data_IF_643994336931
#
_entry.id   IF_643994336931
#
_cell.length_a   1.000
_cell.length_b   1.000
_cell.length_c   1.000
_cell.angle_alpha   90.00
_cell.angle_beta   90.00
_cell.angle_gamma   90.00
#
_symmetry.space_group_name_H-M   'P 1'
#
loop_
_entity.id
_entity.type
_entity.pdbx_description
1 polymer ?
#
# COMPACT_ATOMS: atom_id res chain seq x y z
N UNK A 1 5.72 -7.88 19.38
CA UNK A 1 6.10 -9.10 18.49
C UNK A 1 7.72 -9.41 18.44
N UNK A 2 7.29 -10.69 18.21
CA UNK A 2 8.64 -11.75 18.50
C UNK A 2 9.53 -11.57 17.67
N UNK A 3 10.52 -11.44 17.75
CA UNK A 3 11.80 -11.92 16.63
C UNK A 3 11.57 -12.42 15.36
N UNK A 4 11.06 -13.87 15.66
CA UNK A 4 10.55 -15.25 14.98
C UNK A 4 9.55 -14.40 13.71
N UNK A 5 8.95 -13.49 14.50
CA UNK A 5 7.09 -13.06 13.88
C UNK A 5 8.37 -11.86 12.69
N UNK A 6 8.61 -10.80 13.36
CA UNK A 6 9.98 -9.42 12.61
C UNK A 6 10.71 -10.20 11.65
N UNK A 7 11.26 -11.51 11.51
CA UNK A 7 11.73 -11.97 10.38
C UNK A 7 10.71 -13.06 9.79
N UNK A 8 9.76 -13.06 9.58
CA UNK A 8 8.72 -13.69 9.00
C UNK A 8 8.12 -12.46 8.06
N UNK A 9 8.28 -11.53 9.18
CA UNK A 9 7.39 -10.30 8.12
C UNK A 9 8.40 -9.71 7.17
N UNK A 10 9.61 -9.53 7.28
CA UNK A 10 11.32 -8.99 6.36
C UNK A 10 11.22 -9.78 5.59
N UNK A 11 10.93 -11.59 5.25
CA UNK A 11 10.84 -12.55 4.35
C UNK A 11 9.39 -12.32 3.42
N UNK A 12 8.20 -11.79 4.22
CA UNK A 12 7.35 -11.46 3.44
C UNK A 12 7.48 -10.18 2.28
N UNK A 13 8.01 -9.41 2.98
CA UNK A 13 8.29 -8.01 2.14
C UNK A 13 9.45 -8.42 0.81
N UNK A 14 10.49 -9.26 1.19
CA UNK A 14 11.46 -9.33 0.25
C UNK A 14 11.20 -10.44 -0.84
N UNK A 15 9.92 -11.01 -0.47
CA UNK A 15 8.89 -12.37 -1.34
C UNK A 15 8.07 -11.50 -2.20
N UNK A 16 7.95 -9.97 -1.73
CA UNK A 16 6.75 -9.29 -2.77
C UNK A 16 6.86 -9.32 -3.90
N UNK A 17 5.97 -9.54 -4.53
CA UNK A 17 6.45 -9.13 -6.17
C UNK A 17 6.08 -7.77 -6.53
N UNK A 18 6.47 -7.81 -7.55
CA UNK A 18 6.00 -5.95 -8.05
C UNK A 18 5.75 -5.95 -9.50
N UNK A 19 4.44 -5.81 -10.03
CA UNK A 19 4.11 -5.02 -11.20
C UNK A 19 4.40 -3.96 -11.31
N UNK A 20 5.15 -2.93 -12.17
CA UNK A 20 5.02 -1.35 -12.31
C UNK A 20 4.81 -1.37 -13.64
N UNK A 21 3.81 -0.01 -13.99
CA UNK A 21 3.98 0.10 -15.48
C UNK A 21 3.42 -0.79 -16.67
N UNK A 22 3.75 -1.41 -16.78
CA UNK A 22 3.08 -3.02 -18.24
C UNK A 22 4.10 -3.90 -18.06
N UNK A 23 3.82 -4.89 -18.54
CA UNK A 23 2.73 -5.36 -18.62
C UNK A 23 1.23 -5.71 -17.44
N UNK A 24 0.71 -4.85 -17.07
CA UNK A 24 -0.41 -4.95 -15.99
C UNK A 24 -1.61 -5.22 -16.83
N UNK A 25 -1.80 -7.08 -17.02
CA UNK A 25 -3.48 -7.06 -17.87
C UNK A 25 -4.41 -7.16 -17.04
N UNK A 26 -4.28 -7.26 -15.67
CA UNK A 26 -5.26 -7.02 -14.68
C UNK A 26 -4.87 -6.40 -13.69
N UNK A 27 -5.10 -5.36 -12.96
CA UNK A 27 -5.80 -4.57 -13.81
C UNK A 27 -5.40 -3.49 -14.80
N UNK A 28 -6.07 -2.60 -15.43
CA UNK A 28 -6.18 -1.97 -16.47
C UNK A 28 -5.00 -1.50 -16.51
N UNK A 29 -4.00 -1.36 -17.45
CA UNK A 29 -2.69 -0.92 -17.45
C UNK A 29 -3.27 0.67 -17.25
N UNK A 30 -4.12 0.91 -18.00
CA UNK A 30 -4.84 2.93 -18.02
C UNK A 30 -5.40 3.50 -16.49
N UNK A 31 -5.47 1.83 -16.03
CA UNK A 31 -6.00 2.69 -14.64
C UNK A 31 -5.27 3.68 -13.81
N UNK A 32 -6.02 4.28 -12.95
CA UNK A 32 -5.01 5.19 -12.18
C UNK A 32 -5.34 5.01 -11.00
N UNK A 33 -4.81 3.87 -10.18
CA UNK A 33 -4.77 3.13 -9.14
C UNK A 33 -3.91 2.13 -8.48
N UNK A 34 -3.83 2.10 -7.93
CA UNK A 34 -2.85 0.45 -6.90
C UNK A 34 -3.39 -0.10 -6.44
N UNK A 35 -2.58 -1.54 -6.15
CA UNK A 35 -3.04 -2.47 -5.63
C UNK A 35 -2.30 -3.47 -4.89
N UNK A 36 -2.71 -3.84 -3.68
CA UNK A 36 -2.12 -5.05 -2.85
C UNK A 36 -3.14 -6.74 -3.26
N UNK A 37 -2.82 -7.24 -4.44
CA UNK A 37 -2.85 -8.65 -4.14
C UNK A 37 -2.44 -10.37 -3.20
N UNK A 38 -3.26 -10.08 -1.96
CA UNK A 38 -2.77 -11.25 -0.81
C UNK A 38 -2.35 -12.30 -1.56
N UNK A 39 -3.57 -12.79 -2.22
CA UNK A 39 -2.61 -14.51 -2.43
C UNK A 39 -1.73 -14.76 -3.32
N UNK A 40 -1.04 -13.27 -3.92
CA UNK A 40 0.20 -13.46 -4.66
C UNK A 40 1.12 -12.89 -4.55
N UNK A 41 0.94 -12.25 -2.90
CA UNK A 41 2.19 -11.45 -2.39
C UNK A 41 2.18 -10.59 -3.16
N UNK A 42 1.49 -9.64 -3.78
CA UNK A 42 1.93 -8.82 -4.77
C UNK A 42 1.04 -7.93 -4.75
N UNK A 43 2.41 -6.26 -5.24
CA UNK A 43 1.74 -5.08 -5.44
C UNK A 43 1.62 -4.32 -7.13
N UNK A 44 0.71 -3.88 -7.46
CA UNK A 44 -0.12 -3.81 -8.91
C UNK A 44 0.55 -1.83 -8.61
N UNK A 45 1.24 -1.22 -9.80
CA UNK A 45 1.13 -0.15 -10.37
C UNK A 45 0.78 0.16 -11.60
N UNK A 46 -0.38 -0.09 -12.07
CA UNK A 46 -0.40 0.54 -13.76
C UNK A 46 0.15 1.35 -13.41
N UNK A 47 0.27 1.83 -15.25
CA UNK A 47 0.95 3.04 -15.78
C UNK A 47 0.60 4.30 -15.62
N UNK A 48 -1.32 4.04 -15.90
CA UNK A 48 -2.04 5.29 -15.48
C UNK A 48 -1.73 5.76 -14.14
N UNK A 49 -1.36 5.17 -12.80
CA UNK A 49 -0.89 6.35 -11.53
C UNK A 49 0.10 6.69 -11.81
N UNK A 50 1.15 6.22 -12.48
CA UNK A 50 2.74 6.78 -12.73
C UNK A 50 2.63 7.93 -13.21
N UNK A 51 1.65 9.28 -13.24
CA UNK A 51 1.59 10.78 -13.56
C UNK A 51 1.88 11.35 -12.64
N UNK A 52 1.55 13.17 -13.01
CA UNK A 52 1.65 14.12 -11.74
C UNK A 52 -0.24 13.95 -11.64
N UNK A 53 -0.16 14.04 -10.03
CA UNK A 53 0.88 14.40 -9.20
C UNK A 53 1.59 13.52 -8.07
N UNK A 54 1.08 12.24 -8.43
CA UNK A 54 1.93 10.94 -8.11
C UNK A 54 3.31 11.08 -8.31
N UNK A 55 3.08 11.39 -9.32
CA UNK A 55 5.11 10.73 -9.66
C UNK A 55 5.56 12.17 -11.13
N UNK A 56 7.04 12.34 -11.17
CA UNK A 56 6.90 13.22 -11.72
C UNK A 56 8.31 13.25 -11.80
N UNK A 57 9.34 13.17 -12.78
CA UNK A 57 10.60 13.08 -13.45
C UNK A 57 11.41 14.62 -13.11
N UNK A 58 10.59 15.75 -13.31
CA UNK A 58 10.79 16.97 -13.04
C UNK A 58 10.78 17.39 -11.33
N UNK A 59 9.95 16.43 -10.34
CA UNK A 59 9.33 17.07 -9.12
C UNK A 59 10.61 17.10 -8.38
N UNK A 60 11.15 17.81 -7.36
CA UNK A 60 12.06 17.73 -6.62
C UNK A 60 11.59 16.25 -5.74
N UNK A 61 12.65 15.60 -5.25
CA UNK A 61 12.77 14.20 -5.27
C UNK A 61 12.11 14.23 -3.58
N UNK A 62 11.84 14.68 -2.51
CA UNK A 62 11.53 15.02 -1.32
C UNK A 62 9.31 14.85 -1.93
N UNK A 63 9.07 15.56 -3.12
CA UNK A 63 7.72 15.66 -3.49
C UNK A 63 7.48 14.14 -3.99
N UNK A 64 8.43 13.55 -4.74
CA UNK A 64 8.03 11.89 -5.07
C UNK A 64 8.38 11.12 -4.13
N UNK A 65 8.93 10.93 -2.98
CA UNK A 65 9.33 10.75 -1.94
C UNK A 65 7.67 10.82 -1.13
N UNK A 66 7.40 11.60 -1.05
CA UNK A 66 6.07 12.13 -0.21
C UNK A 66 5.01 11.27 -0.66
N UNK A 67 4.67 11.84 -2.59
CA UNK A 67 3.81 10.90 -3.10
C UNK A 67 3.73 9.41 -3.39
N UNK A 68 4.31 9.28 -4.14
CA UNK A 68 4.87 7.71 -4.84
C UNK A 68 5.37 6.85 -3.33
N UNK A 69 5.99 7.18 -3.17
CA UNK A 69 6.76 6.67 -1.65
C UNK A 69 5.95 6.30 -0.58
N UNK A 70 5.10 7.38 -0.80
CA UNK A 70 3.44 7.30 0.31
C UNK A 70 2.49 6.00 -0.25
N UNK A 71 2.35 6.61 -1.68
CA UNK A 71 1.54 4.90 -2.51
C UNK A 71 2.07 4.04 -2.17
N UNK A 72 3.22 3.60 -2.14
CA UNK A 72 4.45 2.55 -2.62
C UNK A 72 3.67 1.61 -1.13
N UNK A 73 4.58 2.57 -0.21
CA UNK A 73 4.27 2.05 1.06
C UNK A 73 2.84 1.39 1.72
N UNK A 74 2.28 2.42 0.88
CA UNK A 74 0.47 2.42 1.73
C UNK A 74 0.04 0.65 0.57
N UNK A 75 0.86 0.30 -0.46
CA UNK A 75 0.15 -0.84 -1.25
C UNK A 75 1.01 -2.19 -0.07
N UNK A 76 2.30 -2.07 0.63
CA UNK A 76 3.09 -2.84 1.43
C UNK A 76 2.43 -3.14 2.69
N UNK A 77 1.99 -1.81 3.01
CA UNK A 77 1.68 -2.09 4.93
C UNK A 77 -0.05 -2.92 4.41
N UNK A 78 -0.56 -3.02 3.03
CA UNK A 78 -1.79 -4.25 3.08
C UNK A 78 -1.37 -5.23 3.06
N UNK A 79 -0.22 -5.74 3.25
CA UNK A 79 0.46 -7.06 3.24
C UNK A 79 0.66 -7.28 4.93
N UNK A 80 0.09 -6.36 6.00
CA UNK A 80 0.12 -6.66 7.58
C UNK A 80 -0.84 -5.81 7.75
N UNK A 81 -2.05 -5.41 6.89
CA UNK A 81 -2.94 -5.28 7.75
C UNK A 81 -4.45 -5.83 8.33
N UNK A 82 -5.52 -5.43 8.81
CA UNK A 82 -6.53 -6.63 9.58
C UNK A 82 -6.73 -7.67 8.20
N UNK A 83 -6.39 -7.37 7.33
CA UNK A 83 -6.58 -8.55 6.21
C UNK A 83 -5.40 -9.43 5.47
N UNK A 84 -4.39 -8.58 5.46
CA UNK A 84 -3.43 -8.91 4.79
C UNK A 84 -2.45 -9.90 5.95
N UNK A 85 -2.11 -9.55 7.29
CA UNK A 85 -1.85 -10.27 8.28
C UNK A 85 -2.01 -11.98 8.04
N UNK A 86 -3.34 -12.22 7.97
CA UNK A 86 -3.44 -13.30 7.49
C UNK A 86 -2.88 -14.78 6.44
N UNK A 87 -1.90 -13.90 5.62
CA UNK A 87 -1.31 -14.47 4.18
C UNK A 87 -0.05 -14.55 4.73
N UNK A 88 0.41 -15.47 4.63
CA UNK A 88 2.36 -15.38 4.43
C UNK A 88 2.83 -14.60 3.10
N UNK A 89 4.71 -15.12 3.42
CA UNK A 89 5.20 -14.66 2.16
C UNK A 89 5.06 -15.32 0.84
N UNK A 90 3.93 -16.55 0.71
CA UNK A 90 4.09 -17.11 -0.38
C UNK A 90 2.24 -16.98 -1.11
N UNK A 91 1.40 -15.56 -0.33
CA UNK A 91 0.07 -15.87 -0.38
C UNK A 91 -0.69 -16.54 0.22
N UNK A 92 0.15 -17.95 1.40
CA UNK A 92 -1.48 -18.64 1.70
C UNK A 92 -1.88 -18.24 3.24
N UNK A 93 -3.30 -18.55 2.93
CA UNK A 93 -3.99 -18.00 4.51
C UNK A 93 -3.76 -19.07 5.44
N UNK A 94 -2.60 -18.32 6.22
CA UNK A 94 -2.54 -19.11 7.74
C UNK A 94 -1.86 -18.20 8.61
N UNK A 95 -2.61 -18.35 10.02
CA UNK A 95 -2.21 -17.68 10.93
C UNK A 95 -0.42 -17.78 11.57
N UNK A 96 0.36 -16.98 10.73
CA UNK A 96 2.11 -16.95 11.09
C UNK A 96 2.34 -16.35 12.09
N UNK A 97 1.63 -15.34 12.81
CA UNK A 97 1.69 -14.65 14.14
C UNK A 97 1.74 -15.65 15.26
N UNK A 98 2.16 -15.33 16.63
CA UNK A 98 2.21 -15.82 17.88
C UNK A 98 1.28 -14.89 18.57
N UNK A 99 0.27 -15.39 19.58
CA UNK A 99 -0.80 -14.87 20.00
C UNK A 99 -0.70 -13.51 20.73
N UNK A 100 0.78 -13.38 21.09
CA UNK A 100 1.22 -12.05 21.66
C UNK A 100 0.91 -10.79 20.76
N UNK A 101 1.76 -11.09 19.99
CA UNK A 101 1.74 -10.24 18.03
C UNK A 101 0.12 -10.33 17.66
N UNK A 102 -0.80 -11.10 17.66
CA UNK A 102 -1.92 -10.91 17.22
C UNK A 102 -2.69 -9.91 18.42
N UNK A 103 -2.74 -10.60 19.75
CA UNK A 103 -2.94 -9.36 20.92
C UNK A 103 -2.56 -7.73 20.49
N UNK A 104 -1.42 -8.02 20.78
CA UNK A 104 -0.59 -6.62 20.74
C UNK A 104 -1.10 -5.41 19.44
N UNK A 105 -0.91 -6.29 18.52
CA UNK A 105 -1.47 -5.89 16.38
C UNK A 105 -3.37 -5.79 17.10
N UNK A 106 -4.15 -6.23 17.17
CA UNK A 106 -5.69 -5.76 17.50
C UNK A 106 -6.22 -4.47 18.08
N UNK A 107 -5.03 -4.70 19.32
CA UNK A 107 -5.45 -3.12 20.23
C UNK A 107 -5.17 -2.32 19.52
N UNK A 108 -3.54 -2.29 18.45
CA UNK A 108 -3.70 -1.18 17.74
C UNK A 108 -4.35 -0.35 17.05
N UNK A 109 -4.96 -2.04 16.15
CA UNK A 109 -5.68 -1.93 15.12
C UNK A 109 -7.18 -1.34 15.66
N UNK A 110 -7.53 -1.69 16.63
CA UNK A 110 -8.97 -0.99 17.24
C UNK A 110 -8.68 0.64 17.65
N UNK A 111 -7.21 1.64 17.81
CA UNK A 111 -7.46 2.91 18.07
C UNK A 111 -7.74 3.48 16.69
N UNK A 112 -7.24 2.96 15.30
CA UNK A 112 -7.62 3.18 14.49
C UNK A 112 -9.12 3.49 14.11
N UNK A 113 -10.05 1.93 14.52
CA UNK A 113 -11.68 2.19 14.75
C UNK A 113 -12.27 2.93 15.54
N UNK A 114 -11.41 3.39 16.61
CA UNK A 114 -11.88 4.48 17.63
C UNK A 114 -12.19 5.86 17.17
N UNK A 115 -10.59 5.98 16.37
CA UNK A 115 -10.74 7.33 15.85
C UNK A 115 -11.57 7.40 14.68
N UNK A 116 -11.62 6.37 14.05
CA UNK A 116 -12.40 7.04 12.56
C UNK A 116 -13.60 6.70 12.78
N UNK A 117 -14.12 6.27 13.87
CA UNK A 117 -16.05 6.03 14.22
C UNK A 117 -16.32 7.45 15.06
N UNK A 118 -15.02 8.52 15.50
CA UNK A 118 -15.46 10.09 15.43
C UNK A 118 -15.92 10.87 14.26
N UNK A 119 -15.40 10.11 13.34
CA UNK A 119 -15.44 11.09 12.42
C UNK A 119 -16.94 11.15 11.03
N UNK A 120 -17.22 12.38 10.76
CA UNK A 120 -18.56 12.83 10.07
C UNK A 120 -17.91 13.16 8.59
N UNK A 121 -18.45 12.87 7.35
CA UNK A 121 -18.37 13.18 6.26
C UNK A 121 -19.62 14.06 5.89
N UNK A 122 -19.97 14.60 4.91
CA UNK A 122 -21.03 15.38 3.89
C UNK A 122 -20.78 14.61 2.66
N UNK A 123 -22.16 13.88 2.89
CA UNK A 123 -22.30 13.11 1.48
C UNK A 123 -22.69 13.82 0.62
N UNK A 124 -22.76 13.15 -0.94
CA UNK A 124 -23.48 13.97 -2.10
C UNK A 124 -24.36 14.56 -1.77
N UNK A 125 -25.48 13.74 -1.08
CA UNK A 125 -27.00 14.70 -0.84
C UNK A 125 -26.69 15.53 0.34
N UNK A 126 -25.85 16.38 0.84
CA UNK A 126 -25.35 17.29 1.70
C UNK A 126 -25.57 16.65 3.35
N UNK A 127 -26.03 15.67 3.48
CA UNK A 127 -26.00 15.06 5.06
C UNK A 127 -24.82 14.90 5.37
N UNK A 128 -24.73 14.82 6.97
CA UNK A 128 -24.12 14.19 7.44
C UNK A 128 -24.03 12.55 7.68
N UNK A 129 -22.79 11.79 7.76
CA UNK A 129 -22.53 10.23 7.25
C UNK A 129 -21.62 9.98 7.96
N UNK A 130 -21.68 9.14 9.16
CA UNK A 130 -20.87 8.72 9.84
C UNK A 130 -19.87 8.00 9.71
N UNK A 131 -18.67 7.75 9.58
CA UNK A 131 -17.20 6.94 8.90
C UNK A 131 -17.62 5.66 9.66
N UNK A 132 -17.79 4.92 9.45
CA UNK A 132 -17.90 3.27 10.09
C UNK A 132 -16.26 2.94 10.40
N UNK A 133 -15.13 2.87 11.75
CA UNK A 133 -13.67 2.76 11.78
C UNK A 133 -13.79 1.31 11.42
N UNK A 134 -14.65 0.03 11.59
CA UNK A 134 -14.25 -1.03 11.05
C UNK A 134 -14.11 -1.48 9.41
N UNK A 135 -15.01 -0.86 8.89
CA UNK A 135 -15.19 -0.92 7.42
C UNK A 135 -14.01 -0.55 6.97
N UNK A 136 -12.89 1.02 6.97
CA UNK A 136 -11.98 1.31 6.90
C UNK A 136 -10.34 1.25 7.41
N UNK A 137 -10.75 0.20 8.59
CA UNK A 137 -9.57 -0.31 9.40
C UNK A 137 -8.32 -1.16 8.05
N UNK A 138 -8.43 -1.47 6.54
CA UNK A 138 -7.21 -1.67 6.61
C UNK A 138 -6.43 -0.67 5.85
N UNK A 139 -7.15 0.29 5.08
CA UNK A 139 -7.18 1.60 4.54
C UNK A 139 -6.25 2.85 5.26
N UNK A 140 -7.00 2.34 6.40
CA UNK A 140 -6.41 3.79 7.58
C UNK A 140 -5.35 2.64 8.62
N UNK A 141 -4.95 1.52 8.26
CA UNK A 141 -3.92 0.99 9.08
C UNK A 141 -2.39 1.24 7.57
N UNK A 142 -3.18 0.95 6.54
CA UNK A 142 -2.07 1.59 5.49
C UNK A 142 -1.83 2.72 5.08
N UNK A 143 -2.67 3.90 5.16
CA UNK A 143 -2.41 5.35 5.32
C UNK A 143 -1.23 5.52 6.47
N UNK A 144 -1.30 5.09 7.47
CA UNK A 144 -0.45 5.40 8.31
C UNK A 144 1.17 4.66 7.90
N UNK A 145 0.77 3.43 7.91
CA UNK A 145 1.95 2.82 7.91
C UNK A 145 2.74 3.53 6.48
N UNK A 146 2.18 4.12 5.52
CA UNK A 146 2.20 4.55 3.97
C UNK A 146 3.48 5.88 4.36
N UNK A 147 2.52 7.33 5.69
CA UNK A 147 2.75 7.71 5.65
C UNK A 147 3.86 8.27 7.00
N UNK A 148 4.13 6.99 7.43
CA UNK A 148 5.31 6.67 8.30
C UNK A 148 6.48 6.32 7.80
N UNK A 149 6.40 5.47 7.04
CA UNK A 149 7.18 5.04 6.07
C UNK A 149 8.22 6.03 5.03
N UNK A 150 6.82 6.71 4.28
CA UNK A 150 7.40 7.72 3.12
C UNK A 150 8.90 8.20 2.89
N UNK A 151 8.70 9.09 4.18
CA UNK A 151 9.92 9.92 4.53
C UNK A 151 11.08 9.78 4.88
N UNK A 152 11.83 8.45 5.54
CA UNK A 152 12.84 7.89 5.84
C UNK A 152 13.94 7.63 4.07
N UNK A 153 13.27 7.92 3.29
CA UNK A 153 13.76 7.96 1.90
C UNK A 153 14.37 6.37 1.83
N UNK A 154 13.50 5.46 2.08
CA UNK A 154 14.15 4.28 1.91
C UNK A 154 13.04 3.34 1.02
N UNK A 155 13.25 3.74 -0.27
CA UNK A 155 13.11 2.91 -1.63
C UNK A 155 13.55 1.11 -0.98
N UNK A 156 14.28 0.71 -0.25
CA UNK A 156 14.68 -0.07 0.19
C UNK A 156 13.49 -1.07 0.99
N UNK A 157 12.51 -0.73 0.89
CA UNK A 157 11.25 -1.46 1.37
C UNK A 157 10.95 -2.60 -0.66
N UNK A 158 12.01 -2.49 -0.96
CA UNK A 158 12.01 -3.40 -2.28
C UNK A 158 12.08 -3.01 -3.64
N UNK A 159 11.16 -1.61 -3.65
CA UNK A 159 10.91 -1.04 -4.87
C UNK A 159 11.87 -0.12 -5.26
N UNK A 160 12.28 -1.49 -6.93
CA UNK A 160 13.49 -1.20 -7.63
C UNK A 160 13.62 0.33 -8.04
N UNK A 161 14.15 1.51 -8.72
CA UNK A 161 13.73 2.35 -9.26
C UNK A 161 14.47 2.33 -10.80
N UNK A 162 14.33 1.18 -10.92
CA UNK A 162 15.49 0.90 -12.29
C UNK A 162 13.73 0.55 -13.09
N UNK A 163 12.76 0.31 -12.24
CA UNK A 163 11.33 -0.31 -12.88
C UNK A 163 10.95 1.06 -13.20
N UNK A 164 11.03 1.61 -12.27
CA UNK A 164 10.41 3.25 -12.24
C UNK A 164 10.86 3.66 -13.45
N UNK A 165 11.71 3.76 -13.68
CA UNK A 165 12.67 4.30 -14.38
C UNK A 165 12.92 3.45 -16.40
N UNK A 166 11.68 2.61 -15.88
CA UNK A 166 11.52 1.63 -17.32
C UNK A 166 9.96 2.09 -17.63
N UNK A 167 9.43 2.37 -16.95
CA UNK A 167 7.77 2.84 -16.96
C UNK A 167 7.91 4.62 -17.31
N UNK A 168 9.11 5.36 -17.15
CA UNK A 168 9.48 6.45 -17.80
C UNK A 168 9.16 6.56 -19.37
N UNK A 169 8.82 5.41 -20.12
CA UNK A 169 9.16 5.53 -21.51
C UNK A 169 7.68 4.87 -22.13
N UNK A 170 6.70 4.68 -21.13
CA UNK A 170 5.32 3.89 -21.44
C UNK A 170 4.39 5.13 -21.66
N UNK A 171 4.60 5.71 -20.21
CA UNK A 171 3.51 6.71 -20.31
C UNK A 171 3.46 8.40 -20.80
N UNK A 172 4.52 8.87 -21.55
CA UNK A 172 4.34 9.46 -22.88
C UNK A 172 3.83 8.88 -24.27
N UNK A 173 3.82 7.77 -24.38
CA UNK A 173 3.62 7.47 -25.55
C UNK A 173 2.15 6.82 -25.47
N UNK A 174 1.46 6.79 -24.22
CA UNK A 174 0.09 6.38 -24.04
C UNK A 174 -1.11 8.01 -24.12
N UNK A 175 -0.33 9.37 -23.39
CA UNK A 175 -0.87 10.02 -23.91
C UNK A 175 -1.06 10.60 -25.40
N UNK A 176 -0.44 9.93 -25.95
CA UNK A 176 -0.61 10.19 -27.82
C UNK A 176 -1.19 9.61 -28.60
N UNK A 177 -2.38 8.42 -27.85
CA UNK A 177 -3.03 7.44 -28.78
C UNK A 177 -4.36 7.96 -28.14
#
# INVERSE_FOLDING_TARGET
>A
MSDAVKKRAVAKVDAMAQKIGYPTANPNVAEVNAYHIYEQNEIVFPAGIMQSPFFGLGYPEYVNYGSWGMLASHEISHGFDNLGRHYDESGNKVEWWDNATIVDFEKRAQCFIDQYDQYQIINSDGKAENITGISTQAETIADAGGVSSSPTGDLSMGINLTDLAAARNIVPSMEKA
#
